data_IF_848036631133
#
_entry.id   IF_848036631133
#
_cell.length_a   1.000
_cell.length_b   1.000
_cell.length_c   1.000
_cell.angle_alpha   90.00
_cell.angle_beta   90.00
_cell.angle_gamma   90.00
#
_symmetry.space_group_name_H-M   'P 1'
#
loop_
_entity.id
_entity.type
_entity.pdbx_description
1 polymer ?
#
# COMPACT_ATOMS: atom_id res chain seq x y z
N UNK A 1 5.91 6.88 -24.03
CA UNK A 1 5.28 7.90 -24.34
C UNK A 1 3.48 8.46 -24.03
N UNK A 2 2.93 7.00 -24.04
CA UNK A 2 1.32 7.56 -23.65
C UNK A 2 1.02 7.46 -22.03
N UNK A 3 1.93 6.72 -21.20
CA UNK A 3 1.50 7.13 -19.81
C UNK A 3 2.24 8.52 -19.23
N UNK A 4 2.80 8.86 -19.86
CA UNK A 4 2.79 10.30 -19.50
C UNK A 4 1.93 11.32 -19.62
N UNK A 5 1.45 11.22 -20.91
CA UNK A 5 0.54 11.99 -21.37
C UNK A 5 -0.54 11.49 -20.94
N UNK A 6 -1.30 10.77 -20.13
CA UNK A 6 -2.20 10.13 -19.72
C UNK A 6 -2.18 10.57 -18.27
N UNK A 7 -1.44 10.00 -17.42
CA UNK A 7 -0.99 10.90 -15.85
C UNK A 7 -1.06 12.45 -16.15
N UNK A 8 -0.53 13.35 -16.94
CA UNK A 8 -1.23 14.55 -16.85
C UNK A 8 -2.45 14.64 -17.20
N UNK A 9 -3.42 14.36 -18.25
CA UNK A 9 -4.78 14.16 -18.15
C UNK A 9 -5.23 14.09 -16.87
N UNK A 10 -4.97 13.29 -16.28
CA UNK A 10 -5.62 12.91 -14.95
C UNK A 10 -5.36 13.37 -13.94
N UNK A 11 -4.22 14.47 -13.89
CA UNK A 11 -3.49 14.99 -13.27
C UNK A 11 -4.26 16.07 -13.16
N UNK A 12 -5.07 17.07 -14.08
CA UNK A 12 -5.75 18.08 -14.55
C UNK A 12 -6.40 17.94 -14.13
N UNK A 13 -7.76 16.39 -14.47
CA UNK A 13 -8.92 16.20 -13.76
C UNK A 13 -9.16 15.81 -12.52
N UNK A 14 -8.35 15.79 -12.06
CA UNK A 14 -7.82 15.67 -10.36
C UNK A 14 -7.32 17.04 -9.61
N UNK A 15 -6.90 18.13 -10.40
CA UNK A 15 -6.54 19.37 -9.86
C UNK A 15 -7.29 19.94 -8.63
N UNK A 16 -8.43 19.96 -8.42
CA UNK A 16 -9.71 20.44 -7.62
C UNK A 16 -8.83 19.18 -5.87
N UNK A 17 -8.40 18.46 -6.63
CA UNK A 17 -8.54 16.87 -5.46
C UNK A 17 -6.77 17.26 -4.55
N UNK A 18 -6.41 18.78 -5.05
CA UNK A 18 -4.75 18.87 -4.07
C UNK A 18 -5.20 19.35 -2.88
N UNK A 19 -4.26 18.43 -2.08
CA UNK A 19 -3.99 19.62 -0.31
C UNK A 19 -5.13 19.38 0.45
N UNK A 20 -6.14 18.57 0.55
CA UNK A 20 -7.24 18.48 1.09
C UNK A 20 -8.48 19.34 0.83
N UNK A 21 -8.09 20.41 -0.28
CA UNK A 21 -9.21 21.57 -0.33
C UNK A 21 -10.98 20.75 -0.92
N UNK A 22 -11.53 21.38 -0.09
CA UNK A 22 -12.96 20.58 -0.16
C UNK A 22 -13.36 19.22 0.90
N UNK A 23 -12.10 19.43 1.70
CA UNK A 23 -12.44 18.35 2.28
C UNK A 23 -12.51 18.86 3.98
N UNK A 24 -14.04 18.14 4.64
CA UNK A 24 -14.82 18.65 5.67
C UNK A 24 -13.99 18.07 6.90
N UNK A 25 -13.60 16.97 6.58
CA UNK A 25 -13.40 16.33 8.11
C UNK A 25 -12.14 16.70 8.60
N UNK A 26 -11.76 17.01 9.55
CA UNK A 26 -10.46 17.37 10.48
C UNK A 26 -9.38 16.56 10.13
N UNK A 27 -9.85 15.46 10.88
CA UNK A 27 -9.09 13.70 10.42
C UNK A 27 -8.50 13.13 9.40
N UNK A 28 -9.33 13.70 7.76
CA UNK A 28 -8.94 13.50 6.61
C UNK A 28 -8.04 14.64 5.75
N UNK A 29 -8.60 15.86 6.37
CA UNK A 29 -7.67 16.72 6.28
C UNK A 29 -6.14 16.69 6.97
N UNK A 30 -6.06 16.40 7.87
CA UNK A 30 -4.67 16.38 8.58
C UNK A 30 -4.45 15.32 7.44
N UNK A 31 -4.68 13.52 7.48
CA UNK A 31 -4.05 12.72 6.57
C UNK A 31 -3.49 13.27 5.34
N UNK A 32 -4.81 14.14 4.77
CA UNK A 32 -3.86 14.50 3.70
C UNK A 32 -2.80 14.96 3.52
N UNK A 33 -2.74 16.11 4.55
CA UNK A 33 -1.69 17.41 4.48
C UNK A 33 -0.46 16.74 5.33
N UNK A 34 -0.74 16.13 5.80
CA UNK A 34 0.45 16.01 6.51
C UNK A 34 1.21 14.19 6.99
N UNK A 35 0.31 13.43 6.13
CA UNK A 35 0.57 12.02 5.93
C UNK A 35 0.72 11.69 4.08
N UNK A 36 -0.16 12.17 3.41
CA UNK A 36 0.36 12.06 2.13
C UNK A 36 0.99 13.49 1.06
N UNK A 37 0.62 14.43 1.77
CA UNK A 37 1.81 15.63 0.89
C UNK A 37 2.75 16.20 2.05
N UNK A 38 3.22 15.37 3.05
CA UNK A 38 4.26 15.34 3.83
C UNK A 38 5.35 15.32 2.96
N UNK A 39 6.33 16.68 2.97
CA UNK A 39 7.64 16.60 2.28
C UNK A 39 9.08 16.30 2.73
N UNK A 40 8.76 16.11 3.95
CA UNK A 40 10.04 16.10 5.13
C UNK A 40 10.96 14.86 4.83
N UNK A 41 12.76 15.15 4.55
CA UNK A 41 13.74 14.04 4.26
C UNK A 41 13.55 13.37 5.46
N UNK A 42 13.10 12.34 5.31
CA UNK A 42 12.94 11.16 6.40
C UNK A 42 14.62 10.43 6.07
N UNK A 43 15.50 9.90 7.41
CA UNK A 43 16.24 9.15 7.20
C UNK A 43 16.96 7.93 5.70
N UNK A 44 15.43 7.07 6.49
CA UNK A 44 15.11 6.03 5.04
C UNK A 44 15.16 6.87 3.57
N UNK A 45 15.27 7.83 3.34
CA UNK A 45 14.73 7.86 2.11
C UNK A 45 16.11 8.20 1.60
N UNK A 46 17.32 8.80 1.67
CA UNK A 46 18.66 8.67 0.94
C UNK A 46 19.07 6.75 0.65
N UNK A 47 19.22 5.59 1.68
CA UNK A 47 19.88 4.70 1.69
C UNK A 47 18.85 4.47 0.55
N UNK A 48 17.62 3.75 0.66
CA UNK A 48 16.63 3.34 0.22
C UNK A 48 16.47 3.58 -1.82
N UNK A 49 16.82 4.87 -1.84
CA UNK A 49 17.19 5.46 -3.11
C UNK A 49 18.16 4.88 -3.64
N UNK A 50 19.02 4.23 -3.46
CA UNK A 50 20.40 3.46 -4.05
C UNK A 50 19.80 2.05 -4.19
N UNK A 51 19.62 1.28 -3.44
CA UNK A 51 18.40 0.53 -3.40
C UNK A 51 17.50 -0.04 -4.63
N UNK A 52 16.74 0.95 -5.23
CA UNK A 52 16.13 0.97 -6.10
C UNK A 52 16.96 0.40 -7.36
N UNK A 53 18.04 1.07 -7.60
CA UNK A 53 18.72 0.97 -9.01
C UNK A 53 19.31 -0.32 -9.15
N UNK A 54 19.21 -1.56 -7.90
CA UNK A 54 19.45 -2.65 -8.31
C UNK A 54 18.55 -3.64 -8.52
N UNK A 55 17.40 -3.51 -8.28
CA UNK A 55 16.07 -3.96 -8.67
C UNK A 55 15.08 -3.26 -9.53
N UNK A 56 15.18 -2.21 -9.83
CA UNK A 56 14.70 -1.52 -11.40
C UNK A 56 14.10 -2.23 -12.34
N UNK A 57 14.22 -3.42 -12.55
CA UNK A 57 13.75 -4.45 -13.98
C UNK A 57 12.50 -5.43 -12.96
N UNK A 58 12.59 -5.35 -12.03
CA UNK A 58 11.42 -6.47 -10.91
C UNK A 58 10.38 -5.06 -11.08
N UNK A 59 8.88 -5.70 -10.95
CA UNK A 59 7.98 -4.59 -10.38
C UNK A 59 8.26 -3.93 -9.51
N UNK A 60 8.04 -2.59 -9.64
CA UNK A 60 7.79 -1.73 -8.48
C UNK A 60 7.08 -0.37 -8.68
N UNK A 61 6.92 0.35 -7.47
CA UNK A 61 6.28 2.17 -7.89
C UNK A 61 6.82 2.79 -7.90
N UNK A 62 6.57 3.98 -8.48
CA UNK A 62 7.53 5.23 -8.42
C UNK A 62 7.59 5.54 -7.00
N UNK A 63 8.71 6.22 -7.01
CA UNK A 63 9.70 6.54 -5.41
C UNK A 63 8.85 7.11 -4.42
N UNK A 64 7.95 8.59 -5.22
CA UNK A 64 7.16 9.21 -4.31
C UNK A 64 5.92 8.30 -3.57
N UNK A 65 5.23 6.68 -4.56
CA UNK A 65 4.44 6.01 -3.86
C UNK A 65 5.30 5.85 -2.60
N UNK A 66 6.73 4.43 -2.63
CA UNK A 66 7.52 4.01 -1.72
C UNK A 66 7.90 5.20 -0.25
N UNK A 67 7.86 6.06 -0.77
CA UNK A 67 7.79 7.29 0.33
C UNK A 67 6.38 7.10 0.83
N UNK A 68 6.28 7.07 0.43
CA UNK A 68 4.29 8.11 0.77
C UNK A 68 3.78 6.64 2.00
N UNK A 69 4.25 5.02 1.40
CA UNK A 69 4.36 4.09 2.27
C UNK A 69 5.02 3.99 3.23
N UNK A 70 6.16 4.34 3.42
CA UNK A 70 6.86 4.98 4.76
C UNK A 70 6.27 6.02 5.96
N UNK A 71 5.33 6.87 4.90
CA UNK A 71 4.79 7.44 5.76
C UNK A 71 3.58 7.34 6.72
N UNK A 72 2.80 6.71 5.79
CA UNK A 72 1.36 6.03 5.74
C UNK A 72 1.96 5.19 7.39
N UNK A 73 3.13 3.89 6.86
CA UNK A 73 3.51 3.06 8.32
C UNK A 73 4.01 4.05 9.46
N UNK A 74 4.98 4.81 9.09
CA UNK A 74 5.14 5.68 10.43
C UNK A 74 3.78 6.30 11.05
N UNK A 75 2.38 7.03 10.82
CA UNK A 75 1.65 7.29 10.94
C UNK A 75 0.45 6.41 11.86
N UNK A 76 0.75 5.04 10.87
CA UNK A 76 -0.47 4.22 11.35
C UNK A 76 0.44 3.35 12.46
N UNK A 77 1.34 2.87 12.85
CA UNK A 77 2.25 2.49 13.54
C UNK A 77 2.11 1.06 13.48
N UNK A 78 1.87 0.37 12.84
CA UNK A 78 0.87 -0.96 13.00
C UNK A 78 1.74 -2.13 13.57
N UNK A 79 1.84 -3.10 14.19
CA UNK A 79 2.32 -4.40 15.03
C UNK A 79 3.07 -5.26 14.06
N UNK A 80 2.14 -5.60 12.63
CA UNK A 80 2.13 -6.79 11.89
C UNK A 80 1.61 -5.48 10.40
N UNK A 81 2.61 -5.79 9.27
CA UNK A 81 2.05 -5.65 7.96
C UNK A 81 1.86 -7.03 6.85
N UNK A 82 1.15 -7.34 6.52
CA UNK A 82 1.35 -8.20 5.20
C UNK A 82 1.16 -7.69 3.63
N UNK A 83 1.85 -8.05 2.92
CA UNK A 83 2.29 -7.40 1.70
C UNK A 83 2.22 -8.88 0.79
N UNK A 84 1.29 -8.59 -0.26
CA UNK A 84 1.20 -9.74 -1.30
C UNK A 84 1.65 -9.12 -2.71
N UNK A 85 2.08 -10.05 -3.08
CA UNK A 85 3.03 -9.75 -4.45
C UNK A 85 4.54 -8.32 -4.28
N UNK A 86 5.34 -9.64 -3.83
CA UNK A 86 6.84 -8.81 -3.36
C UNK A 86 7.07 -7.62 -4.45
N UNK A 87 6.87 -8.36 -5.31
CA UNK A 87 7.87 -7.44 -6.43
C UNK A 87 9.34 -7.09 -6.48
N UNK A 88 9.83 -5.94 -6.21
CA UNK A 88 10.97 -6.01 -6.11
C UNK A 88 11.75 -5.63 -4.79
N UNK A 89 10.67 -5.85 -3.84
CA UNK A 89 10.71 -5.85 -2.18
C UNK A 89 10.98 -3.93 -2.11
N UNK A 90 11.20 -3.52 -2.75
CA UNK A 90 11.74 -2.11 -2.10
C UNK A 90 10.72 -1.22 -1.80
N UNK A 91 9.18 -1.33 -1.89
CA UNK A 91 8.11 -1.07 -0.93
C UNK A 91 8.05 -1.78 0.51
N UNK A 92 8.52 -3.41 0.45
CA UNK A 92 8.78 -3.96 1.84
C UNK A 92 9.41 -3.24 2.30
N UNK A 93 10.94 -2.54 1.80
CA UNK A 93 12.11 -1.83 2.66
C UNK A 93 11.19 -0.94 3.47
N UNK A 94 10.46 0.16 2.35
CA UNK A 94 9.95 1.58 3.16
C UNK A 94 9.42 1.13 4.05
N UNK A 95 8.25 0.35 3.76
CA UNK A 95 7.54 0.00 5.06
C UNK A 95 8.19 -0.51 6.34
N UNK A 96 9.14 -1.25 5.96
CA UNK A 96 9.86 -1.98 7.29
C UNK A 96 10.95 -1.01 8.19
N UNK A 97 10.94 0.13 7.40
CA UNK A 97 11.96 1.41 7.92
C UNK A 97 11.27 2.35 8.09
N UNK A 98 10.03 2.24 8.33
CA UNK A 98 9.75 3.31 9.28
C UNK A 98 8.84 3.31 10.68
N UNK A 99 8.79 1.81 10.93
CA UNK A 99 8.66 1.36 12.24
C UNK A 99 9.60 0.24 12.44
N UNK A 100 10.64 0.23 14.19
CA UNK A 100 11.54 -0.77 14.42
C UNK A 100 10.55 -1.65 14.84
N UNK A 101 9.73 -1.89 15.75
CA UNK A 101 9.05 -2.75 16.57
C UNK A 101 7.55 -3.31 15.72
N UNK A 102 8.20 -3.01 14.41
CA UNK A 102 6.90 -4.10 13.65
C UNK A 102 7.50 -5.12 12.55
N UNK A 103 6.67 -6.26 12.43
CA UNK A 103 7.15 -7.17 11.74
C UNK A 103 6.14 -7.25 10.04
N UNK A 104 7.03 -7.78 9.28
CA UNK A 104 6.81 -7.69 7.75
C UNK A 104 6.35 -8.94 7.60
N UNK A 105 5.67 -9.42 6.36
CA UNK A 105 5.30 -10.61 6.66
C UNK A 105 4.86 -10.60 4.50
N UNK A 106 6.34 -10.57 4.14
CA UNK A 106 5.63 -10.11 2.27
C UNK A 106 5.69 -11.83 1.24
N UNK A 107 4.90 -11.84 1.07
CA UNK A 107 4.23 -12.48 0.37
C UNK A 107 4.81 -12.68 -1.33
N UNK A 108 5.23 -13.81 -1.97
CA UNK A 108 5.44 -14.23 -3.02
C UNK A 108 5.02 -15.09 -4.14
N UNK A 109 4.74 -16.03 -5.22
CA UNK A 109 4.46 -17.21 -5.56
C UNK A 109 6.07 -17.77 -6.08
N UNK A 110 7.03 -16.77 -6.30
CA UNK A 110 8.38 -16.93 -6.38
C UNK A 110 9.69 -16.42 -6.39
N UNK A 111 10.78 -16.92 -5.74
CA UNK A 111 11.66 -16.39 -4.91
C UNK A 111 12.82 -15.66 -5.95
N UNK A 112 12.93 -14.75 -5.91
CA UNK A 112 13.99 -13.73 -6.36
C UNK A 112 15.56 -13.53 -5.72
N UNK A 113 16.30 -14.12 -6.28
CA UNK A 113 17.10 -13.96 -5.42
C UNK A 113 18.30 -11.88 -5.16
N UNK A 114 17.68 -11.54 -6.13
CA UNK A 114 17.99 -10.02 -6.02
C UNK A 114 16.75 -9.51 -4.78
N UNK A 115 15.89 -9.48 -4.61
CA UNK A 115 14.72 -9.41 -3.70
C UNK A 115 15.05 -9.88 -2.26
N UNK A 116 15.63 -11.53 -2.11
CA UNK A 116 16.33 -11.64 -1.45
C UNK A 116 17.53 -10.92 -0.19
N UNK A 117 18.06 -10.50 -1.11
CA UNK A 117 19.39 -9.90 -0.66
C UNK A 117 18.83 -8.31 -0.53
N UNK A 118 18.00 -7.78 -0.96
CA UNK A 118 17.28 -6.49 -0.77
C UNK A 118 16.76 -6.89 0.72
N UNK A 119 16.11 -7.46 1.38
CA UNK A 119 15.18 -7.96 2.26
C UNK A 119 15.97 -8.38 3.25
N UNK A 120 16.86 -9.02 3.42
CA UNK A 120 18.19 -10.16 4.25
C UNK A 120 18.95 -8.82 5.51
N UNK A 121 18.43 -7.43 4.90
CA UNK A 121 19.61 -6.74 6.03
C UNK A 121 18.31 -6.21 6.71
N UNK A 122 17.27 -6.78 6.93
CA UNK A 122 16.53 -6.30 8.12
C UNK A 122 15.86 -7.25 8.59
N UNK A 123 15.92 -7.67 10.20
CA UNK A 123 15.04 -8.72 10.67
C UNK A 123 13.90 -8.61 10.91
N UNK A 124 12.83 -7.55 10.75
CA UNK A 124 11.71 -7.31 10.81
C UNK A 124 10.78 -7.82 9.10
N UNK A 125 11.92 -8.20 9.02
CA UNK A 125 11.00 -8.37 7.11
C UNK A 125 11.00 -10.03 7.43
N UNK A 126 9.91 -10.89 6.52
CA UNK A 126 10.18 -12.22 6.51
C UNK A 126 9.49 -12.18 5.16
N UNK A 127 10.33 -12.46 4.46
CA UNK A 127 10.09 -13.11 2.72
C UNK A 127 9.57 -14.46 2.63
N UNK A 128 8.59 -14.84 2.09
CA UNK A 128 7.83 -16.01 2.26
C UNK A 128 7.56 -16.20 0.75
N UNK A 129 7.72 -17.18 0.42
CA UNK A 129 7.75 -17.91 -1.11
C UNK A 129 7.11 -19.16 -1.45
N UNK A 130 6.24 -19.24 -2.61
CA UNK A 130 5.63 -20.42 -2.87
C UNK A 130 4.27 -20.26 -2.79
N UNK A 131 3.73 -21.13 -1.63
CA UNK A 131 2.61 -21.06 -1.29
C UNK A 131 1.48 -19.67 -0.31
N UNK A 132 1.28 -19.45 -1.37
CA UNK A 132 1.42 -18.03 -0.04
C UNK A 132 -0.13 -17.87 0.70
N UNK A 133 -1.19 -18.52 0.41
CA UNK A 133 -1.89 -19.32 1.07
C UNK A 133 -2.11 -20.03 2.10
N UNK A 134 -1.24 -21.12 1.99
CA UNK A 134 -0.35 -22.10 3.14
C UNK A 134 -0.06 -20.85 4.43
N UNK A 135 0.77 -20.15 4.11
CA UNK A 135 1.68 -19.64 4.58
C UNK A 135 0.93 -18.27 5.38
N UNK A 136 -0.19 -17.72 5.19
CA UNK A 136 -0.91 -16.60 5.87
C UNK A 136 -2.28 -17.98 6.62
N UNK A 137 -2.23 -18.91 6.18
CA UNK A 137 -2.97 -19.73 7.31
C UNK A 137 -2.09 -20.15 7.92
N UNK A 138 -0.95 -20.93 7.93
CA UNK A 138 -0.25 -20.93 9.30
C UNK A 138 0.57 -19.60 10.34
N UNK A 139 0.29 -18.54 9.44
CA UNK A 139 0.77 -17.45 10.43
C UNK A 139 -1.16 -17.25 11.05
N UNK A 140 -1.71 -17.00 10.78
CA UNK A 140 -3.45 -16.85 11.26
C UNK A 140 -3.63 -18.07 12.19
N UNK A 141 -3.21 -19.77 12.08
CA UNK A 141 -2.70 -20.25 13.44
C UNK A 141 -2.25 -20.02 14.45
N UNK A 142 -0.80 -19.36 14.41
CA UNK A 142 -0.04 -18.87 15.17
C UNK A 142 -0.69 -17.43 15.96
N UNK A 143 -2.46 -16.74 15.51
CA UNK A 143 -2.50 -15.90 16.17
C UNK A 143 -1.71 -14.61 15.62
N UNK A 144 -1.17 -14.65 14.25
CA UNK A 144 -0.91 -13.15 13.94
C UNK A 144 -1.69 -12.71 12.71
N UNK A 145 -2.34 -11.70 12.85
CA UNK A 145 -3.22 -10.54 12.17
C UNK A 145 -2.09 -9.87 11.79
N UNK A 146 -3.12 -9.23 10.58
CA UNK A 146 -1.93 -8.23 9.84
C UNK A 146 -3.16 -6.89 10.11
N UNK A 147 -2.66 -5.73 10.32
CA UNK A 147 -3.27 -4.50 11.16
C UNK A 147 -3.02 -3.29 9.79
N UNK A 148 -2.12 -3.60 8.92
CA UNK A 148 -2.00 -3.66 7.74
C UNK A 148 -1.74 -4.52 6.67
N UNK A 149 -2.55 -4.25 5.08
CA UNK A 149 -2.72 -5.58 3.71
C UNK A 149 -2.20 -4.62 2.91
N UNK A 150 -0.71 -4.98 2.76
CA UNK A 150 -0.81 -4.32 1.16
C UNK A 150 -0.69 -5.28 0.01
N UNK A 151 -2.05 -5.07 -0.81
CA UNK A 151 -2.36 -5.82 -2.40
C UNK A 151 -1.42 -5.34 -3.49
N UNK A 152 -0.06 -5.77 -3.28
CA UNK A 152 0.63 -5.08 -4.34
C UNK A 152 0.91 -5.79 -6.08
N UNK A 153 1.96 -6.43 -6.03
CA UNK A 153 1.84 -6.67 -7.57
C UNK A 153 1.54 -8.17 -7.58
N UNK A 154 0.46 -8.47 -7.55
CA UNK A 154 -0.24 -9.51 -7.72
C UNK A 154 -1.42 -9.54 -8.52
N UNK A 155 -1.73 -10.87 -9.42
CA UNK A 155 -2.13 -10.96 -10.31
C UNK A 155 -3.72 -11.26 -9.65
N UNK A 156 -3.52 -12.20 -8.46
CA UNK A 156 -4.78 -12.73 -7.30
C UNK A 156 -5.37 -11.23 -6.45
N UNK A 157 -5.48 -10.16 -6.87
CA UNK A 157 -5.78 -8.72 -6.38
C UNK A 157 -7.19 -9.15 -5.75
N UNK A 158 -8.28 -9.80 -6.32
CA UNK A 158 -9.56 -10.27 -5.66
C UNK A 158 -9.70 -11.01 -4.96
N UNK A 159 -8.58 -12.29 -5.01
CA UNK A 159 -9.08 -13.40 -4.30
C UNK A 159 -8.36 -12.99 -2.82
N UNK A 160 -7.45 -12.44 -2.85
CA UNK A 160 -6.62 -11.73 -1.70
C UNK A 160 -7.03 -10.65 -1.09
N UNK A 161 -7.89 -9.75 -1.81
CA UNK A 161 -8.91 -9.34 -1.09
C UNK A 161 -10.10 -9.75 -0.38
N UNK A 162 -10.87 -10.70 -0.79
CA UNK A 162 -12.15 -11.39 -0.19
C UNK A 162 -11.68 -12.50 0.49
N UNK A 163 -10.16 -12.78 0.90
CA UNK A 163 -9.63 -13.75 1.76
C UNK A 163 -9.01 -12.76 3.19
N UNK A 164 -8.71 -11.80 2.69
CA UNK A 164 -7.96 -10.54 3.77
C UNK A 164 -9.48 -9.59 4.23
N UNK A 165 -10.32 -9.30 3.84
CA UNK A 165 -11.20 -8.37 4.37
C UNK A 165 -12.45 -8.90 5.46
N UNK A 166 -12.30 -10.61 5.90
CA UNK A 166 -13.05 -10.98 7.14
C UNK A 166 -11.93 -10.72 8.16
N UNK A 167 -10.94 -10.49 7.89
CA UNK A 167 -9.46 -10.25 9.11
C UNK A 167 -9.59 -9.04 9.65
N UNK A 168 -10.02 -8.20 8.43
CA UNK A 168 -10.41 -6.50 9.20
C UNK A 168 -10.89 -6.06 10.26
N UNK A 169 -10.60 -4.96 10.76
CA UNK A 169 -11.37 -4.62 12.02
C UNK A 169 -11.06 -3.19 11.64
N UNK A 170 -11.78 -2.56 12.82
CA UNK A 170 -11.55 -0.44 12.66
C UNK A 170 -9.87 0.08 12.77
N UNK A 171 -9.30 -0.49 13.09
CA UNK A 171 -7.64 -0.62 13.19
C UNK A 171 -6.94 -0.99 11.86
N UNK A 172 -7.46 -1.78 10.91
CA UNK A 172 -7.10 -2.20 9.80
C UNK A 172 -7.04 -1.23 8.69
N UNK A 173 -5.74 -1.14 7.63
CA UNK A 173 -5.59 -0.50 6.93
C UNK A 173 -5.56 -1.49 5.54
N UNK A 174 -6.30 -1.62 4.15
CA UNK A 174 -5.79 -2.27 3.19
C UNK A 174 -5.44 -1.01 2.09
N UNK A 175 -4.43 -1.40 1.19
CA UNK A 175 -3.42 -0.92 0.18
C UNK A 175 -3.65 -1.31 -0.83
N UNK A 176 -4.22 -1.19 -1.83
CA UNK A 176 -4.12 -1.55 -2.96
C UNK A 176 -3.88 -0.55 -4.19
N UNK A 177 -2.52 -1.48 -4.55
CA UNK A 177 -1.37 -1.07 -5.51
C UNK A 177 -2.16 -0.94 -6.94
N UNK A 178 -1.26 0.19 -7.71
CA UNK A 178 -2.28 -0.06 -9.00
C UNK A 178 -3.49 0.24 -9.30
N UNK A 179 -4.53 0.41 -8.03
CA UNK A 179 -5.92 0.27 -9.06
C UNK A 179 -6.47 0.57 -10.21
N UNK A 180 -5.69 1.27 -11.64
CA UNK A 180 -6.04 1.67 -12.44
C UNK A 180 -5.11 1.29 -13.65
N UNK A 181 -3.78 -0.16 -13.32
CA UNK A 181 -3.17 -0.52 -14.16
C UNK A 181 -4.05 -1.09 -15.37
N UNK A 182 -5.06 -1.70 -15.32
CA UNK A 182 -5.93 -2.46 -16.34
C UNK A 182 -7.32 -1.66 -15.97
N UNK A 183 -7.83 -1.81 -17.19
CA UNK A 183 -10.40 -1.23 -17.31
C UNK A 183 -10.59 -2.94 -16.31
N UNK A 184 -10.22 -3.54 -16.32
CA UNK A 184 -10.51 -4.57 -15.21
C UNK A 184 -10.26 -3.93 -13.55
N UNK A 185 -9.52 -3.80 -13.39
CA UNK A 185 -8.65 -3.14 -12.04
C UNK A 185 -9.26 -1.90 -11.49
N UNK A 186 -9.44 -1.01 -12.37
CA UNK A 186 -10.47 0.02 -12.43
C UNK A 186 -11.76 -0.49 -11.81
N UNK A 187 -12.85 -1.36 -12.28
CA UNK A 187 -13.99 -1.58 -12.47
C UNK A 187 -13.73 -2.19 -10.99
N UNK A 188 -13.02 -3.19 -10.82
CA UNK A 188 -13.05 -3.35 -9.21
C UNK A 188 -13.04 -2.71 -8.27
N UNK A 189 -11.33 -1.72 -8.64
CA UNK A 189 -11.58 -0.69 -7.59
C UNK A 189 -12.97 -0.16 -7.20
N UNK A 190 -13.50 0.34 -8.05
CA UNK A 190 -15.16 0.63 -7.82
C UNK A 190 -15.79 -0.06 -7.39
N UNK A 191 -15.45 -1.38 -7.47
CA UNK A 191 -16.52 -2.35 -6.63
C UNK A 191 -16.54 -2.36 -5.28
N UNK A 192 -14.95 -2.22 -4.74
CA UNK A 192 -14.13 -1.70 -3.12
C UNK A 192 -14.32 -0.94 -2.85
N UNK A 193 -14.59 0.03 -3.76
CA UNK A 193 -15.21 1.62 -2.90
C UNK A 193 -17.15 1.55 -2.55
N UNK A 194 -17.48 0.61 -3.20
CA UNK A 194 -18.87 0.56 -3.05
C UNK A 194 -19.21 -0.72 -2.28
N UNK A 195 -17.78 -1.13 -1.89
CA UNK A 195 -18.62 -2.23 -0.93
C UNK A 195 -18.81 -2.13 0.64
N UNK A 196 -19.93 -2.46 1.33
CA UNK A 196 -20.54 -2.05 2.12
C UNK A 196 -19.88 -2.52 3.54
N UNK A 197 -18.87 -3.57 3.28
CA UNK A 197 -17.88 -4.30 4.15
C UNK A 197 -16.84 -2.88 4.37
N UNK A 198 -16.59 -2.28 3.46
CA UNK A 198 -15.43 -1.08 3.73
C UNK A 198 -16.12 0.52 4.49
N UNK A 199 -15.47 0.95 4.77
CA UNK A 199 -15.12 2.28 5.39
C UNK A 199 -14.97 3.54 4.63
N UNK A 200 -13.70 4.50 4.66
CA UNK A 200 -13.66 5.46 4.08
C UNK A 200 -12.25 5.07 3.33
N UNK A 201 -12.33 5.40 2.03
CA UNK A 201 -11.36 5.09 0.80
C UNK A 201 -11.02 6.80 0.37
N UNK A 202 -9.43 6.06 0.01
CA UNK A 202 -8.70 7.39 -0.52
C UNK A 202 -7.78 6.65 -1.69
N UNK A 203 -7.98 7.63 -3.09
CA UNK A 203 -7.79 7.20 -4.04
C UNK A 203 -7.12 8.22 -5.01
N UNK A 204 -5.59 7.70 -4.36
CA UNK A 204 -4.03 8.22 -4.68
C UNK A 204 -3.13 8.35 -5.93
N UNK A 205 -4.64 7.73 -6.98
CA UNK A 205 -4.31 6.80 -8.28
C UNK A 205 -3.32 5.63 -7.94
N UNK A 206 -1.77 5.99 -8.25
CA UNK A 206 -0.99 4.74 -8.17
C UNK A 206 -1.43 3.61 -6.87
N UNK A 207 -2.15 4.11 -5.89
CA UNK A 207 -3.00 2.90 -4.54
C UNK A 207 -3.60 3.83 -4.10
N UNK A 208 -4.95 3.09 -3.93
CA UNK A 208 -5.69 2.91 -2.84
C UNK A 208 -5.76 2.44 -1.73
N UNK A 209 -6.09 3.62 -0.84
CA UNK A 209 -6.76 2.88 0.78
C UNK A 209 -8.21 2.62 0.70
N UNK A 210 -8.02 1.90 1.95
CA UNK A 210 -9.69 1.10 2.65
C UNK A 210 -9.24 0.92 4.14
N UNK A 211 -10.17 1.75 4.83
CA UNK A 211 -10.20 1.84 6.15
C UNK A 211 -11.71 1.13 6.88
N UNK A 212 -11.67 0.45 7.65
CA UNK A 212 -12.63 -0.37 7.73
C UNK A 212 -13.37 0.10 9.29
N UNK A 213 -12.73 1.36 9.72
CA UNK A 213 -13.56 1.91 11.00
C UNK A 213 -15.30 2.44 10.55
N UNK A 214 -16.22 2.02 10.99
CA UNK A 214 -17.54 1.67 10.82
C UNK A 214 -18.24 2.44 11.60
N UNK A 215 -17.65 3.47 12.65
CA UNK A 215 -18.22 4.75 13.61
C UNK A 215 -17.56 5.23 12.48
N UNK A 216 -17.39 5.40 11.36
CA UNK A 216 -17.27 6.77 10.70
C UNK A 216 -17.92 6.70 9.96
N UNK A 217 -18.80 8.03 8.85
CA UNK A 217 -19.28 7.74 7.91
C UNK A 217 -18.21 7.33 6.55
N UNK A 218 -19.29 6.27 5.73
CA UNK A 218 -18.53 5.65 4.84
C UNK A 218 -18.09 6.77 3.66
N UNK A 219 -17.34 7.24 3.11
CA UNK A 219 -16.77 8.26 2.16
C UNK A 219 -15.61 8.15 1.58
N UNK A 220 -15.50 8.45 -0.08
CA UNK A 220 -14.35 8.49 -1.02
C UNK A 220 -14.02 9.67 -0.72
N UNK A 221 -12.61 9.94 -0.89
CA UNK A 221 -11.64 10.81 -1.58
C UNK A 221 -10.83 10.67 -2.42
N UNK A 222 -11.13 11.36 -3.41
CA UNK A 222 -10.02 11.61 -4.65
C UNK A 222 -8.80 12.48 -4.16
N UNK A 223 -7.74 11.70 -4.05
CA UNK A 223 -6.70 12.81 -3.70
C UNK A 223 -5.54 13.44 -4.80
N UNK A 224 -5.43 14.23 -5.46
CA UNK A 224 -4.22 14.28 -6.56
C UNK A 224 -2.85 13.99 -6.18
N UNK A 225 -2.43 12.68 -6.15
CA UNK A 225 -1.01 12.52 -5.80
C UNK A 225 -0.43 12.17 -7.08
N UNK A 226 -0.22 12.84 -8.23
CA UNK A 226 0.04 11.76 -9.39
C UNK A 226 1.20 12.78 -9.90
#
# INVERSE_FOLDING_TARGET
>A
MGDFILRGWNWCRRFRHRCGYGVHSPSDFFFITFVIYERLPFYAYAPLHHLRRVVAFLPHYREKVDKFLFRLINHLRPSVVWEVGTGSGISTRYMAEANTGMQVYTFSEQSEDAVKRILSGKSSIDYLTGNCEADMDRLLKKGVKPEVVHIAHTPAYKEMFERLIPLADKHTCFIIGNPYATPEKKRWWKEVIADPRTGITFDLYDVGLVFFDKERVKEHRIVNFL
#
